data_IF_118628608898
#
_entry.id   IF_118628608898
#
_cell.length_a   1.000
_cell.length_b   1.000
_cell.length_c   1.000
_cell.angle_alpha   90.00
_cell.angle_beta   90.00
_cell.angle_gamma   90.00
#
_symmetry.space_group_name_H-M   'P 1'
#
loop_
_entity.id
_entity.type
_entity.pdbx_description
1 polymer ?
#
# COMPACT_ATOMS: atom_id res chain seq x y z
N UNK A 1 -15.23 -3.80 -0.50
CA UNK A 1 -15.35 -3.12 -1.34
C UNK A 1 -13.98 -3.18 -2.22
N UNK A 2 -13.53 -3.53 -2.69
CA UNK A 2 -11.68 -4.05 -3.41
C UNK A 2 -11.23 -3.13 -4.54
N UNK A 3 -10.82 -2.19 -4.28
CA UNK A 3 -10.13 -1.16 -4.86
C UNK A 3 -8.35 -1.51 -5.32
N UNK A 4 -8.16 -1.47 -6.64
CA UNK A 4 -7.14 -2.30 -6.82
C UNK A 4 -6.53 -0.90 -7.81
N UNK A 5 -6.28 -0.50 -7.68
CA UNK A 5 -4.48 0.23 -8.72
C UNK A 5 -3.44 -0.34 -9.42
N UNK A 6 -2.65 -0.11 -10.60
CA UNK A 6 -1.46 -0.18 -11.35
C UNK A 6 -0.92 1.03 -11.68
N UNK A 7 0.49 1.43 -11.30
CA UNK A 7 1.72 2.27 -11.55
C UNK A 7 2.22 2.31 -13.07
N UNK A 8 2.37 2.98 -14.12
CA UNK A 8 3.06 2.72 -15.17
C UNK A 8 4.03 4.49 -15.15
N UNK A 9 5.75 3.43 -15.49
CA UNK A 9 6.63 3.99 -15.54
C UNK A 9 6.79 5.74 -16.65
N UNK A 10 5.98 5.61 -17.44
CA UNK A 10 5.69 6.49 -18.76
C UNK A 10 4.65 7.91 -18.80
N UNK A 11 3.60 7.09 -18.01
CA UNK A 11 2.46 7.82 -17.68
C UNK A 11 2.42 8.65 -16.37
N UNK A 12 3.65 8.02 -15.55
CA UNK A 12 3.48 8.29 -13.91
C UNK A 12 2.76 9.29 -13.47
N UNK A 13 3.19 10.48 -13.75
CA UNK A 13 2.25 12.16 -13.19
C UNK A 13 0.50 11.78 -13.44
N UNK A 14 -0.04 11.31 -14.31
CA UNK A 14 -1.26 11.49 -14.83
C UNK A 14 -1.89 10.21 -13.57
N UNK A 15 -1.86 9.20 -13.72
CA UNK A 15 -1.94 8.06 -13.31
C UNK A 15 -1.59 7.56 -11.72
N UNK A 16 -0.66 8.06 -11.24
CA UNK A 16 -0.47 8.65 -10.15
C UNK A 16 -1.35 9.85 -9.46
N UNK A 17 -1.57 10.67 -10.27
CA UNK A 17 -2.04 11.74 -10.02
C UNK A 17 -3.88 11.20 -9.53
N UNK A 18 -4.04 10.45 -10.64
CA UNK A 18 -5.66 9.58 -10.74
C UNK A 18 -5.85 8.55 -9.15
N UNK A 19 -4.57 8.16 -9.31
CA UNK A 19 -4.64 7.07 -7.94
C UNK A 19 -4.76 7.92 -6.56
N UNK A 20 -4.07 9.06 -6.50
CA UNK A 20 -3.93 9.70 -5.70
C UNK A 20 -4.95 10.27 -5.22
N UNK A 21 -5.98 10.67 -6.06
CA UNK A 21 -7.02 10.83 -6.16
C UNK A 21 -8.27 10.64 -5.90
N UNK A 22 -8.24 9.22 -5.95
CA UNK A 22 -9.18 8.51 -5.24
C UNK A 22 -8.78 7.83 -4.46
N UNK A 23 -7.53 7.40 -4.01
CA UNK A 23 -7.03 7.20 -2.91
C UNK A 23 -7.57 8.55 -1.20
N UNK A 24 -7.17 9.79 -1.53
CA UNK A 24 -7.64 11.16 -1.18
C UNK A 24 -8.89 10.95 -1.35
N UNK A 25 -9.69 10.65 -2.45
CA UNK A 25 -11.54 10.76 -2.32
C UNK A 25 -12.05 9.85 -1.69
N UNK A 26 -11.71 8.54 -1.52
CA UNK A 26 -12.23 7.64 -0.08
C UNK A 26 -11.64 7.72 1.12
N UNK A 27 -10.65 8.03 1.05
CA UNK A 27 -9.71 8.26 2.61
C UNK A 27 -10.60 9.16 3.16
N UNK A 28 -11.57 10.48 2.55
CA UNK A 28 -12.07 11.56 2.53
C UNK A 28 -13.89 11.23 2.93
N UNK A 29 -13.91 10.37 1.67
CA UNK A 29 -15.26 9.47 1.97
C UNK A 29 -15.95 9.17 3.78
N UNK A 30 -14.63 8.40 4.20
CA UNK A 30 -13.93 7.75 5.37
C UNK A 30 -13.97 8.43 6.23
N UNK A 31 -13.84 9.71 6.04
CA UNK A 31 -13.51 11.29 6.97
C UNK A 31 -14.94 11.17 8.01
N UNK A 32 -15.66 11.17 9.07
CA UNK A 32 -16.91 11.53 9.57
C UNK A 32 -17.40 12.90 9.06
N UNK A 33 -18.58 13.26 8.55
CA UNK A 33 -19.53 14.28 7.94
C UNK A 33 -18.91 15.31 8.80
N UNK A 34 -18.18 15.69 9.41
CA UNK A 34 -18.42 17.06 10.65
C UNK A 34 -17.31 17.91 10.12
N UNK A 35 -16.20 17.77 9.00
CA UNK A 35 -15.52 18.05 8.62
C UNK A 35 -15.64 19.41 7.80
N UNK A 36 -15.83 20.51 7.40
CA UNK A 36 -16.13 21.74 6.83
C UNK A 36 -14.60 22.24 6.05
N UNK A 37 -14.36 21.86 5.06
CA UNK A 37 -13.55 22.26 3.95
C UNK A 37 -13.86 23.38 3.33
N UNK A 38 -12.70 24.30 2.81
CA UNK A 38 -12.95 25.19 2.04
C UNK A 38 -12.93 24.67 1.05
N UNK A 39 -13.75 25.01 -0.14
CA UNK A 39 -13.65 24.88 -1.65
C UNK A 39 -12.78 25.47 -2.24
N UNK A 40 -11.86 25.26 -2.88
CA UNK A 40 -10.81 26.02 -4.07
C UNK A 40 -11.47 26.78 -4.71
N UNK A 41 -11.46 27.91 -4.94
CA UNK A 41 -11.76 28.27 -6.10
C UNK A 41 -10.57 28.87 -7.12
N UNK A 42 -10.14 28.37 -7.77
CA UNK A 42 -9.33 29.02 -9.10
C UNK A 42 -9.07 30.19 -9.24
N UNK A 43 -7.90 30.70 -8.52
CA UNK A 43 -8.02 32.44 -8.83
C UNK A 43 -6.42 32.53 -9.68
N UNK A 44 -6.64 33.17 -10.91
CA UNK A 44 -5.35 33.85 -11.42
C UNK A 44 -4.74 34.83 -10.49
N UNK A 45 -3.53 35.08 -11.05
CA UNK A 45 -2.86 36.38 -10.66
C UNK A 45 -2.46 36.51 -9.13
N UNK A 46 -0.79 36.63 -9.26
CA UNK A 46 -0.19 37.49 -8.15
C UNK A 46 -0.41 37.50 -6.40
N UNK A 47 0.72 36.54 -5.79
CA UNK A 47 1.10 37.30 -4.94
C UNK A 47 0.43 37.80 -3.45
N UNK A 48 0.33 36.53 -2.77
CA UNK A 48 0.31 37.35 -1.02
C UNK A 48 0.84 35.91 -0.26
N UNK A 49 1.47 35.82 0.78
CA UNK A 49 2.23 35.04 1.69
C UNK A 49 0.57 34.38 2.26
N UNK A 50 0.94 33.04 1.97
CA UNK A 50 -0.41 31.96 2.06
C UNK A 50 0.22 31.57 3.36
N UNK A 51 -0.35 31.96 4.40
CA UNK A 51 -0.64 31.33 5.99
C UNK A 51 -1.60 30.37 5.91
N UNK A 52 -1.88 29.45 5.95
CA UNK A 52 -2.61 28.11 5.94
C UNK A 52 -2.30 27.67 7.38
N UNK A 53 -3.65 28.67 8.09
CA UNK A 53 -3.89 28.28 9.59
C UNK A 53 -4.33 26.82 9.02
N UNK A 54 -3.61 25.35 9.04
CA UNK A 54 -4.26 24.20 9.14
C UNK A 54 -4.53 24.12 10.65
N UNK A 55 -5.62 23.34 10.47
CA UNK A 55 -6.47 22.72 11.60
C UNK A 55 -5.81 21.63 12.58
N UNK A 56 -4.93 21.79 13.69
CA UNK A 56 -3.70 21.09 14.49
C UNK A 56 -4.10 19.92 14.76
N UNK A 57 -5.31 19.36 13.99
CA UNK A 57 -5.87 17.82 14.64
C UNK A 57 -5.40 17.13 13.13
N UNK A 58 -4.89 16.00 13.31
CA UNK A 58 -4.35 14.96 12.52
C UNK A 58 -5.57 14.09 11.88
N UNK A 59 -5.52 14.59 10.93
CA UNK A 59 -6.21 13.14 9.84
C UNK A 59 -6.48 11.76 10.19
N UNK A 60 -5.73 11.19 11.34
CA UNK A 60 -5.71 9.41 11.56
C UNK A 60 -4.94 9.21 11.32
N UNK A 61 -4.50 8.11 11.68
CA UNK A 61 -3.01 7.20 10.86
C UNK A 61 -3.42 6.54 9.87
N UNK A 62 -2.46 6.16 8.51
CA UNK A 62 -2.65 5.49 7.83
C UNK A 62 -1.66 4.40 7.50
N UNK A 63 -1.95 3.04 7.54
CA UNK A 63 -1.07 1.97 7.92
C UNK A 63 -0.30 1.90 6.16
N UNK A 64 0.34 1.49 5.54
CA UNK A 64 0.97 1.03 4.68
C UNK A 64 2.10 -0.08 5.23
N UNK A 65 1.77 -1.46 3.90
CA UNK A 65 2.30 -3.40 4.29
C UNK A 65 3.09 -3.19 2.38
N UNK A 66 3.92 -1.99 2.08
CA UNK A 66 4.66 -2.78 0.89
C UNK A 66 5.22 -4.21 0.81
N UNK A 67 5.41 -4.85 -0.26
CA UNK A 67 6.39 -5.89 -0.74
C UNK A 67 7.02 -5.63 -0.72
N UNK A 68 8.43 -6.18 -0.03
CA UNK A 68 9.94 -5.89 0.19
C UNK A 68 10.94 -5.96 -0.75
N UNK A 69 10.30 -5.80 -1.97
CA UNK A 69 11.13 -5.63 -3.21
C UNK A 69 11.52 -4.05 -4.05
N UNK A 70 12.40 -4.01 -4.38
CA UNK A 70 12.38 -2.43 -4.43
C UNK A 70 11.36 -1.60 -5.46
N UNK A 71 11.31 -2.32 -5.99
CA UNK A 71 10.06 -1.65 -7.48
C UNK A 71 8.70 -1.79 -6.51
N UNK A 72 8.43 -2.15 -5.64
CA UNK A 72 7.10 -1.96 -4.95
C UNK A 72 7.26 -0.95 -3.57
N UNK A 73 8.45 -1.21 -3.29
CA UNK A 73 8.46 -0.07 -1.85
C UNK A 73 8.63 1.51 -2.71
N UNK A 74 9.36 1.55 -3.54
CA UNK A 74 9.61 2.86 -3.86
C UNK A 74 8.01 3.68 -4.10
N UNK A 75 7.18 3.43 -5.03
CA UNK A 75 5.78 3.47 -5.13
C UNK A 75 5.15 3.79 -3.52
N UNK A 76 4.95 2.91 -2.97
CA UNK A 76 4.55 2.80 -1.75
C UNK A 76 5.07 4.12 -0.72
N UNK A 77 6.37 4.42 -0.69
CA UNK A 77 6.95 5.47 -0.02
C UNK A 77 6.59 6.87 -0.48
N UNK A 78 6.19 7.11 -2.05
CA UNK A 78 5.90 8.35 -2.75
C UNK A 78 4.34 8.66 -2.16
N UNK A 79 3.57 7.52 -2.34
CA UNK A 79 2.31 7.38 -1.70
C UNK A 79 2.10 7.86 -0.35
N UNK A 80 2.84 7.39 0.56
CA UNK A 80 3.39 7.20 2.45
C UNK A 80 3.47 9.45 2.07
N UNK A 81 4.29 9.51 1.44
CA UNK A 81 4.75 10.98 1.57
C UNK A 81 3.56 12.32 1.40
N UNK A 82 3.20 11.36 -0.14
CA UNK A 82 1.58 12.24 -0.21
C UNK A 82 0.45 12.21 0.67
N UNK A 83 0.63 11.20 1.30
CA UNK A 83 -0.75 10.89 2.60
C UNK A 83 -0.52 11.77 3.62
N UNK A 84 0.53 11.57 4.04
CA UNK A 84 1.69 12.59 4.83
C UNK A 84 1.21 13.82 4.81
N UNK A 85 1.51 14.19 3.61
CA UNK A 85 1.36 16.17 2.73
C UNK A 85 -0.25 16.48 3.64
N UNK A 86 -0.78 15.49 3.00
CA UNK A 86 -2.38 15.64 3.27
C UNK A 86 -2.82 16.01 4.81
N UNK A 87 -2.45 15.56 6.18
CA UNK A 87 -2.40 15.58 7.32
C UNK A 87 -2.55 14.06 8.02
N UNK A 88 -2.07 13.28 7.16
CA UNK A 88 -2.41 11.88 7.76
C UNK A 88 -0.72 11.26 8.57
N UNK A 89 -0.75 10.80 10.14
CA UNK A 89 0.17 9.84 10.15
C UNK A 89 0.42 8.50 10.00
N UNK A 90 1.56 8.59 9.23
CA UNK A 90 2.12 7.13 8.30
C UNK A 90 2.73 6.32 9.25
N UNK A 91 2.13 4.61 9.41
CA UNK A 91 3.47 3.81 9.95
C UNK A 91 3.54 2.89 8.43
N UNK A 92 4.60 2.60 8.40
CA UNK A 92 5.15 1.37 7.54
C UNK A 92 5.37 0.23 8.21
N UNK A 93 4.32 -0.76 7.87
CA UNK A 93 5.16 -2.07 8.65
C UNK A 93 5.71 -2.73 7.16
N UNK A 94 6.77 -3.00 8.36
CA UNK A 94 7.69 -4.00 6.73
C UNK A 94 8.25 -5.24 7.14
N UNK A 95 8.88 -6.68 6.24
CA UNK A 95 9.50 -7.57 7.15
C UNK A 95 11.43 -7.31 7.55
N UNK A 96 11.42 -7.92 8.45
CA UNK A 96 12.99 -8.04 8.69
C UNK A 96 14.09 -8.06 7.37
N UNK A 97 13.10 -8.96 6.66
CA UNK A 97 14.01 -9.07 4.79
C UNK A 97 13.69 -7.91 4.45
N UNK A 98 15.14 -7.09 3.35
CA UNK A 98 15.27 -5.91 2.92
C UNK A 98 14.23 -4.57 3.60
N UNK A 99 14.69 -4.36 4.95
CA UNK A 99 14.37 -3.55 6.11
C UNK A 99 14.99 -2.10 5.45
N UNK A 100 13.45 -0.99 5.08
CA UNK A 100 13.71 0.27 4.70
C UNK A 100 14.68 0.94 5.55
N UNK A 101 15.61 1.79 5.26
CA UNK A 101 16.37 2.77 5.93
C UNK A 101 15.86 3.77 6.56
N UNK A 102 15.34 3.85 8.24
CA UNK A 102 14.57 4.27 8.34
C UNK A 102 15.07 6.07 8.89
N UNK A 103 16.48 6.49 8.49
CA UNK A 103 16.79 7.70 8.57
C UNK A 103 16.16 8.69 7.45
N UNK A 104 16.10 7.61 6.06
CA UNK A 104 15.51 8.45 5.29
C UNK A 104 14.20 8.97 5.28
N UNK A 105 13.31 8.78 6.02
CA UNK A 105 12.08 8.86 6.37
C UNK A 105 11.56 9.34 8.06
N UNK A 106 12.58 10.01 8.75
CA UNK A 106 12.28 10.03 9.48
C UNK A 106 11.36 10.71 10.40
N UNK A 107 10.12 11.52 9.16
CA UNK A 107 8.63 11.53 9.86
C UNK A 107 7.22 10.53 9.35
N UNK A 108 8.33 9.46 9.41
CA UNK A 108 7.17 7.90 9.19
C UNK A 108 7.25 7.20 10.52
N UNK A 109 6.56 6.39 10.77
CA UNK A 109 6.68 5.59 11.90
C UNK A 109 7.11 3.90 11.71
N UNK A 110 8.13 3.58 11.73
CA UNK A 110 8.25 1.52 11.32
C UNK A 110 7.96 1.11 11.90
N UNK A 111 7.63 -0.29 11.39
CA UNK A 111 6.91 -1.40 12.47
C UNK A 111 7.54 -2.37 11.54
N UNK A 112 8.50 -3.29 12.25
CA UNK A 112 8.91 -4.10 11.74
C UNK A 112 8.17 -5.85 11.99
N UNK A 113 7.74 -6.68 11.15
CA UNK A 113 7.38 -8.06 11.59
C UNK A 113 8.45 -9.19 11.02
N UNK A 114 8.48 -10.28 11.79
CA UNK A 114 9.42 -11.25 11.56
C UNK A 114 8.39 -12.10 10.28
N UNK A 115 9.68 -12.48 9.44
CA UNK A 115 9.27 -13.31 8.85
C UNK A 115 10.14 -14.23 8.01
N UNK A 116 9.61 -14.79 9.08
CA UNK A 116 10.51 -16.68 9.16
C UNK A 116 12.45 -16.89 8.77
N UNK A 117 13.21 -15.52 8.73
CA UNK A 117 14.32 -15.92 8.15
C UNK A 117 14.59 -15.20 6.96
N UNK A 118 13.34 -15.33 6.39
CA UNK A 118 13.74 -15.10 4.59
C UNK A 118 15.05 -14.91 3.96
N UNK A 119 15.90 -14.11 4.73
CA UNK A 119 17.39 -13.33 4.37
C UNK A 119 17.80 -14.97 3.80
N UNK A 120 17.62 -15.55 5.21
CA UNK A 120 18.76 -16.93 4.91
C UNK A 120 18.80 -17.96 3.60
N UNK A 121 17.49 -18.19 4.16
CA UNK A 121 16.22 -19.24 2.70
C UNK A 121 16.51 -18.37 1.18
N UNK A 122 16.94 -17.32 1.08
CA UNK A 122 17.10 -16.59 -0.30
C UNK A 122 18.53 -16.96 -0.61
N UNK A 123 19.05 -16.20 0.50
CA UNK A 123 21.03 -16.40 0.37
C UNK A 123 21.22 -18.15 0.19
N UNK A 124 20.77 -18.80 0.12
CA UNK A 124 21.12 -20.77 0.28
C UNK A 124 20.44 -20.69 -1.09
N UNK A 125 19.21 -20.24 -2.36
CA UNK A 125 19.12 -19.82 -3.34
C UNK A 125 19.52 -19.76 -4.14
N UNK A 126 19.96 -20.89 -5.49
CA UNK A 126 21.02 -21.13 -6.49
C UNK A 126 20.12 -19.59 -8.04
N UNK A 127 18.84 -19.16 -8.06
CA UNK A 127 18.34 -18.01 -8.67
C UNK A 127 17.00 -17.48 -7.87
N UNK A 128 16.84 -16.55 -8.13
CA UNK A 128 16.01 -15.65 -7.67
C UNK A 128 14.52 -16.44 -8.06
N UNK A 129 13.79 -16.95 -7.61
CA UNK A 129 12.47 -16.83 -7.94
C UNK A 129 11.18 -15.67 -7.38
N UNK A 130 10.71 -15.09 -8.14
CA UNK A 130 9.56 -13.96 -7.60
C UNK A 130 8.21 -14.80 -6.86
N UNK A 131 7.81 -15.90 -7.40
CA UNK A 131 6.70 -16.41 -6.94
C UNK A 131 7.14 -17.54 -5.86
N UNK A 132 8.18 -18.01 -5.60
CA UNK A 132 8.71 -18.58 -4.25
C UNK A 132 8.63 -17.25 -3.10
N UNK A 133 9.06 -16.07 -3.76
CA UNK A 133 9.26 -15.40 -2.53
C UNK A 133 7.52 -14.85 -2.12
N UNK A 134 6.99 -14.63 -2.96
CA UNK A 134 5.31 -14.32 -2.79
C UNK A 134 4.51 -15.56 -2.15
N UNK A 135 4.89 -16.55 -2.40
CA UNK A 135 4.45 -17.43 -1.16
C UNK A 135 4.87 -17.86 -0.10
N UNK A 136 6.20 -17.75 -0.05
CA UNK A 136 6.89 -17.81 1.52
C UNK A 136 6.57 -16.65 2.29
N UNK A 137 6.29 -15.19 1.68
CA UNK A 137 6.45 -14.05 2.84
C UNK A 137 4.45 -14.46 3.61
N UNK A 138 3.81 -14.94 2.18
CA UNK A 138 1.83 -15.29 2.46
C UNK A 138 2.01 -16.08 3.46
N UNK A 139 3.06 -16.96 3.34
CA UNK A 139 2.61 -18.73 4.47
C UNK A 139 3.48 -17.84 5.92
N UNK A 140 4.47 -17.26 5.71
CA UNK A 140 5.08 -16.67 7.04
C UNK A 140 4.99 -15.40 7.80
N UNK A 141 4.52 -14.61 7.17
CA UNK A 141 4.40 -13.27 7.86
C UNK A 141 2.82 -13.21 8.50
N UNK A 142 1.74 -13.85 7.88
CA UNK A 142 0.20 -13.65 8.32
C UNK A 142 -0.13 -13.51 10.11
N UNK A 143 0.75 -14.14 10.74
CA UNK A 143 0.54 -14.41 12.17
C UNK A 143 1.42 -13.02 12.84
N UNK A 144 2.37 -12.82 12.46
CA UNK A 144 2.98 -11.33 12.79
C UNK A 144 2.73 -10.29 12.06
N UNK A 145 2.11 -10.30 10.82
CA UNK A 145 1.63 -9.28 10.29
C UNK A 145 0.07 -8.87 11.69
N UNK A 146 -0.32 -9.90 11.54
CA UNK A 146 -2.07 -9.71 12.22
C UNK A 146 -1.90 -9.33 13.46
N UNK A 147 -0.71 -9.90 14.59
CA UNK A 147 -0.74 -9.02 15.87
C UNK A 147 -0.05 -7.61 15.84
N UNK A 148 0.60 -7.73 14.93
CA UNK A 148 1.21 -6.15 14.66
C UNK A 148 0.18 -4.51 14.13
N UNK A 149 -0.53 -5.32 13.71
CA UNK A 149 -1.97 -4.74 12.91
C UNK A 149 -3.31 -4.34 14.30
N UNK A 150 -3.29 -5.24 15.35
CA UNK A 150 -3.95 -5.46 16.35
C UNK A 150 -3.43 -4.79 17.39
N UNK A 151 -2.06 -4.65 17.59
CA UNK A 151 -1.40 -4.24 18.34
C UNK A 151 -1.54 -2.42 17.72
N UNK A 152 -1.45 -1.68 16.88
CA UNK A 152 -1.28 -0.68 16.23
C UNK A 152 -2.94 -0.29 16.45
N UNK A 153 -3.87 -1.40 16.25
CA UNK A 153 -5.56 -0.43 16.30
C UNK A 153 -5.59 -0.83 17.71
N UNK A 154 -5.06 -1.03 19.05
CA UNK A 154 -5.44 -1.02 20.52
C UNK A 154 -4.15 0.07 21.29
N UNK A 155 -3.71 1.39 20.44
CA UNK A 155 -2.81 2.16 20.64
C UNK A 155 -4.00 3.10 21.07
N UNK A 156 -4.25 3.50 22.71
CA UNK A 156 -5.38 4.58 23.20
C UNK A 156 -4.65 5.48 23.05
N UNK A 157 -3.90 6.05 22.84
CA UNK A 157 -3.45 7.54 23.03
C UNK A 157 -3.10 8.20 20.88
N UNK A 158 -3.28 7.29 20.41
CA UNK A 158 -3.18 7.20 19.11
C UNK A 158 -4.10 8.10 18.44
N UNK A 159 -4.17 8.30 17.11
CA UNK A 159 -5.39 9.06 16.26
C UNK A 159 -5.92 7.92 15.64
N UNK A 160 -7.18 7.57 15.60
CA UNK A 160 -7.81 6.41 14.52
C UNK A 160 -7.00 5.94 13.59
N UNK A 161 -7.22 4.38 13.32
CA UNK A 161 -6.38 3.90 11.54
C UNK A 161 -7.52 4.47 10.93
N UNK A 162 -7.35 5.02 9.76
CA UNK A 162 -8.49 5.69 8.95
C UNK A 162 -8.30 4.13 7.70
N UNK A 163 -7.03 3.78 7.24
CA UNK A 163 -6.87 2.85 6.56
C UNK A 163 -6.04 1.71 6.81
N UNK A 164 -5.52 0.38 5.83
CA UNK A 164 -4.47 -0.37 5.78
C UNK A 164 -4.65 -0.35 4.06
N UNK A 165 -3.35 -0.07 4.15
CA UNK A 165 -3.15 -0.31 1.99
C UNK A 165 -1.60 -1.11 2.46
N UNK A 166 -2.19 -2.31 1.60
CA UNK A 166 -1.40 -3.49 1.59
C UNK A 166 -0.92 -3.52 -0.30
N UNK A 167 0.14 -3.83 0.04
CA UNK A 167 0.69 -4.60 -1.57
C UNK A 167 -0.40 -6.02 -1.99
N UNK A 168 -0.55 -5.78 -3.15
CA UNK A 168 -1.05 -6.75 -3.74
C UNK A 168 -1.23 -8.01 -3.61
N UNK A 169 0.19 -8.05 -3.62
CA UNK A 169 0.89 -9.69 -3.69
C UNK A 169 0.58 -10.50 -1.90
N UNK A 170 0.29 -9.71 -1.38
CA UNK A 170 -0.08 -10.22 0.03
C UNK A 170 -1.74 -10.61 0.14
N UNK A 171 -2.14 -11.49 -0.36
CA UNK A 171 -3.36 -12.07 -0.59
C UNK A 171 -3.90 -12.24 1.15
N UNK A 172 -3.27 -13.24 1.81
CA UNK A 172 -3.82 -13.11 3.30
C UNK A 172 -4.20 -11.92 4.24
N UNK A 173 -3.66 -10.59 2.96
CA UNK A 173 -3.93 -9.64 3.97
C UNK A 173 -5.45 -9.23 4.31
N UNK A 174 -6.24 -9.21 3.39
CA UNK A 174 -7.81 -9.25 3.07
C UNK A 174 -8.30 -9.93 4.38
N UNK A 175 -8.20 -11.22 4.49
CA UNK A 175 -9.03 -11.95 5.98
C UNK A 175 -8.59 -11.19 7.38
N UNK A 176 -6.98 -10.93 7.43
CA UNK A 176 -6.33 -10.05 8.35
C UNK A 176 -7.46 -8.69 8.27
N UNK A 177 -7.86 -8.37 7.22
CA UNK A 177 -8.13 -6.64 7.49
C UNK A 177 -10.05 -6.85 7.93
N UNK A 178 -10.56 -8.20 7.18
CA UNK A 178 -11.69 -7.73 7.60
C UNK A 178 -11.83 -8.56 9.12
N UNK A 179 -10.99 -9.29 9.59
CA UNK A 179 -10.82 -10.01 11.03
C UNK A 179 -10.99 -8.90 11.60
N UNK A 180 -10.06 -7.57 11.96
CA UNK A 180 -9.85 -6.83 11.97
C UNK A 180 -10.49 -5.49 12.17
N UNK A 181 -11.45 -5.65 11.32
CA UNK A 181 -12.53 -4.75 10.64
C UNK A 181 -12.19 -3.10 10.34
N UNK A 182 -10.85 -3.38 9.85
CA UNK A 182 -9.85 -2.71 9.21
C UNK A 182 -10.29 -1.88 7.72
N UNK A 183 -10.48 -0.96 7.10
CA UNK A 183 -10.69 -0.73 5.79
C UNK A 183 -9.70 -1.15 5.00
N UNK A 184 -9.62 -2.05 4.33
CA UNK A 184 -8.06 -2.14 3.37
C UNK A 184 -8.29 -1.40 1.86
N UNK A 185 -7.29 -0.81 1.38
CA UNK A 185 -7.03 -0.72 0.22
C UNK A 185 -5.98 -1.01 -0.34
N UNK A 186 -5.74 -1.58 -2.08
CA UNK A 186 -4.58 -2.42 -2.10
C UNK A 186 -4.01 -1.56 -3.33
N UNK A 187 -2.62 -1.75 -2.81
CA UNK A 187 -1.88 -1.19 -4.52
C UNK A 187 -1.15 -2.56 -5.03
N UNK A 188 -0.88 -2.19 -6.24
CA UNK A 188 -0.28 -3.09 -7.17
C UNK A 188 0.42 -2.05 -7.83
N UNK A 189 1.71 -2.48 -7.75
CA UNK A 189 3.32 -1.96 -8.37
C UNK A 189 2.76 -3.00 -9.92
N UNK A 190 1.74 -2.31 -10.73
CA UNK A 190 2.14 -2.97 -11.94
C UNK A 190 1.80 -2.19 -13.13
N UNK A 191 2.24 -2.62 -14.25
CA UNK A 191 1.36 -1.37 -15.57
C UNK A 191 0.11 -1.39 -15.39
N UNK A 192 -1.00 -0.97 -15.83
CA UNK A 192 -2.75 -0.47 -16.53
C UNK A 192 -2.76 -1.59 -17.11
N UNK A 193 -1.84 -2.21 -18.01
CA UNK A 193 -2.11 -3.55 -19.31
C UNK A 193 -2.24 -4.85 -18.17
N UNK A 194 -0.90 -4.64 -17.22
CA UNK A 194 -0.98 -6.52 -16.44
C UNK A 194 -2.01 -6.55 -15.36
N UNK A 195 -2.56 -5.22 -14.89
CA UNK A 195 -3.75 -5.51 -14.20
C UNK A 195 -4.90 -6.03 -15.30
N UNK A 196 -5.05 -5.31 -15.96
CA UNK A 196 -6.75 -5.62 -17.24
C UNK A 196 -6.03 -7.28 -17.64
N UNK A 197 -4.73 -7.33 -17.85
CA UNK A 197 -4.36 -8.74 -18.19
C UNK A 197 -5.05 -9.96 -16.96
N UNK A 198 -4.33 -9.38 -15.45
CA UNK A 198 -5.22 -9.93 -14.54
C UNK A 198 -6.47 -10.29 -14.08
N UNK A 199 -7.09 -8.98 -13.93
CA UNK A 199 -8.64 -8.72 -14.07
C UNK A 199 -9.31 -9.92 -14.94
N UNK A 200 -8.78 -10.01 -15.86
CA UNK A 200 -9.25 -10.97 -17.13
C UNK A 200 -8.86 -12.27 -17.13
N UNK A 201 -7.72 -12.80 -16.11
CA UNK A 201 -7.16 -14.02 -16.02
C UNK A 201 -7.93 -14.85 -16.02
N UNK A 202 -9.10 -15.20 -15.11
CA UNK A 202 -10.14 -16.18 -15.52
C UNK A 202 -10.93 -16.44 -17.00
N UNK A 203 -11.04 -15.06 -17.49
CA UNK A 203 -11.67 -15.59 -19.20
C UNK A 203 -10.38 -15.77 -19.84
N UNK A 204 -9.01 -15.26 -19.81
CA UNK A 204 -7.86 -16.01 -20.64
C UNK A 204 -7.59 -17.47 -20.25
N UNK A 205 -7.64 -18.08 -18.92
CA UNK A 205 -7.62 -19.33 -18.93
C UNK A 205 -9.17 -19.90 -19.61
N UNK A 206 -10.35 -19.86 -19.22
CA UNK A 206 -11.31 -20.71 -19.48
C UNK A 206 -11.28 -20.56 -21.01
N UNK A 207 -10.57 -19.42 -22.39
CA UNK A 207 -10.37 -19.68 -22.82
C UNK A 207 -8.95 -20.67 -23.39
N UNK A 208 -8.35 -21.37 -22.33
CA UNK A 208 -7.01 -22.18 -22.92
C UNK A 208 -6.26 -21.33 -23.36
N UNK A 209 -5.83 -20.11 -23.45
CA UNK A 209 -4.59 -19.40 -23.62
C UNK A 209 -3.44 -19.60 -22.81
N UNK A 210 -3.81 -20.04 -21.66
CA UNK A 210 -2.55 -20.53 -20.69
C UNK A 210 -2.36 -22.28 -20.77
N UNK A 211 -3.23 -22.67 -21.83
CA UNK A 211 -2.72 -24.27 -21.72
C UNK A 211 -1.03 -24.27 -22.88
N UNK A 212 0.09 -24.21 -21.95
CA UNK A 212 0.93 -25.12 -22.06
C UNK A 212 0.55 -26.27 -22.87
N UNK A 213 0.40 -26.94 -24.22
CA UNK A 213 0.55 -27.97 -25.10
C UNK A 213 2.09 -28.18 -24.20
N UNK A 214 2.42 -29.45 -23.26
CA UNK A 214 3.37 -30.20 -23.04
C UNK A 214 3.32 -31.40 -24.24
N UNK A 215 4.10 -30.55 -25.02
CA UNK A 215 4.27 -31.08 -26.70
C UNK A 215 5.62 -31.54 -26.19
N UNK A 216 6.25 -32.84 -26.21
CA UNK A 216 7.52 -33.22 -25.39
C UNK A 216 8.62 -32.95 -26.15
N UNK A 217 9.66 -32.65 -25.37
CA UNK A 217 10.87 -33.66 -25.56
C UNK A 217 11.32 -33.50 -23.75
#
# INVERSE_FOLDING_TARGET
MLFTFCFNYTTLEKSLKLFIAHVIYFLFQLAPKNLNFPIMKNHEGTGTIFQSTRSTATRGRVILFPLPVQGHLSPMFQLANILRAQGFKIIIIHTEYNSPSHSNYPHFTFKTIADGGFSEIRNNMKKSDPAFSISYFNEHCADSFTDCLAGLLAEPDEPPVACLITDAEYYFAQEVADSLKVPRLVSWACTIVSLLVYRDLSFFYEKGYFNLTKNGV
#
